data_IF_312764002214
#
_entry.id   IF_312764002214
#
_cell.length_a   1.000
_cell.length_b   1.000
_cell.length_c   1.000
_cell.angle_alpha   90.00
_cell.angle_beta   90.00
_cell.angle_gamma   90.00
#
_symmetry.space_group_name_H-M   'P 1'
#
loop_
_entity.id
_entity.type
_entity.pdbx_description
1 polymer ?
#
# COMPACT_ATOMS: atom_id res chain seq x y z
N UNK A 1 5.52 20.52 66.97
CA UNK A 1 5.93 21.36 65.56
C UNK A 1 6.53 20.18 64.59
N UNK A 2 7.13 19.28 64.58
CA UNK A 2 8.19 18.66 63.55
C UNK A 2 7.10 18.18 62.90
N UNK A 3 6.15 17.14 63.05
CA UNK A 3 5.34 16.10 62.67
C UNK A 3 3.86 17.57 61.55
N UNK A 4 3.98 17.84 62.09
CA UNK A 4 2.84 18.58 60.88
C UNK A 4 3.59 19.45 59.93
N UNK A 5 4.75 20.12 60.08
CA UNK A 5 5.61 20.14 58.70
C UNK A 5 6.08 19.32 58.09
N UNK A 6 6.38 18.06 58.47
CA UNK A 6 6.56 16.71 57.66
C UNK A 6 5.27 16.32 56.90
N UNK A 7 3.70 16.19 57.56
CA UNK A 7 2.59 15.38 57.02
C UNK A 7 2.56 16.75 55.80
N UNK A 8 2.44 18.28 55.66
CA UNK A 8 2.63 19.34 54.72
C UNK A 8 2.98 19.04 53.43
N UNK A 9 4.79 18.46 54.25
CA UNK A 9 5.51 18.54 52.67
C UNK A 9 4.88 16.88 52.04
N UNK A 10 4.29 16.22 52.64
CA UNK A 10 3.79 14.61 51.81
C UNK A 10 2.37 15.18 51.47
N UNK A 11 1.57 15.84 51.64
CA UNK A 11 0.27 16.34 51.10
C UNK A 11 1.40 17.29 49.99
N UNK A 12 1.96 17.92 49.92
CA UNK A 12 2.52 19.01 48.46
C UNK A 12 3.53 18.34 47.53
N UNK A 13 3.86 17.09 47.92
CA UNK A 13 4.76 16.09 46.84
C UNK A 13 3.07 15.20 45.93
N UNK A 14 2.58 15.18 46.89
CA UNK A 14 1.28 14.27 46.20
C UNK A 14 0.24 15.04 45.49
N UNK A 15 0.72 16.45 45.51
CA UNK A 15 -0.39 17.46 44.44
C UNK A 15 0.52 17.24 43.64
N UNK A 16 1.87 17.32 43.50
CA UNK A 16 3.11 17.32 42.68
C UNK A 16 2.82 16.26 41.41
N UNK A 17 2.96 15.22 41.73
CA UNK A 17 2.20 13.91 41.00
C UNK A 17 1.21 13.81 40.38
N UNK A 18 0.07 14.77 40.34
CA UNK A 18 -1.12 15.17 39.28
C UNK A 18 -1.32 15.75 38.17
N UNK A 19 -0.31 16.23 38.39
CA UNK A 19 -0.07 17.00 37.20
C UNK A 19 1.03 16.56 35.65
N UNK A 20 1.45 15.38 36.30
CA UNK A 20 1.69 14.62 34.66
C UNK A 20 0.63 13.72 33.60
N UNK A 21 -0.63 14.39 33.76
CA UNK A 21 -1.64 13.98 32.77
C UNK A 21 -1.31 14.46 31.43
N UNK A 22 -0.08 14.13 30.95
CA UNK A 22 0.81 14.49 29.60
C UNK A 22 -0.20 14.51 28.62
N UNK A 23 -0.48 15.35 27.65
CA UNK A 23 -1.12 15.32 26.41
C UNK A 23 -0.93 14.08 25.50
N UNK A 24 -1.49 13.38 25.83
CA UNK A 24 -1.41 11.57 24.74
C UNK A 24 -2.04 12.53 23.35
N UNK A 25 -1.32 13.09 22.53
CA UNK A 25 -1.43 13.19 21.21
C UNK A 25 -1.15 11.68 20.77
N UNK A 26 -2.72 11.87 20.60
CA UNK A 26 -2.82 10.36 19.26
C UNK A 26 -1.79 10.23 17.66
N UNK A 27 -0.76 9.83 18.45
CA UNK A 27 0.49 8.72 17.33
C UNK A 27 -1.58 7.96 16.38
N UNK A 28 -1.53 8.20 15.54
CA UNK A 28 -2.00 7.41 14.40
C UNK A 28 -0.60 6.63 14.26
N UNK A 29 -1.21 5.27 15.28
CA UNK A 29 -0.62 3.83 15.05
C UNK A 29 -0.46 3.22 13.71
N UNK A 30 0.45 3.44 12.59
CA UNK A 30 0.61 2.76 11.72
C UNK A 30 0.52 1.61 12.52
N UNK A 31 -0.51 0.53 12.67
CA UNK A 31 -0.13 -0.92 13.30
C UNK A 31 0.21 -1.68 12.49
N UNK A 32 1.75 -1.29 12.01
CA UNK A 32 2.17 -2.49 11.71
C UNK A 32 2.54 -3.67 12.58
N UNK A 33 1.65 -4.23 13.80
CA UNK A 33 1.59 -5.01 14.43
C UNK A 33 2.11 -6.42 13.31
N UNK A 34 3.23 -7.33 13.91
CA UNK A 34 3.36 -8.55 13.44
C UNK A 34 2.35 -9.49 12.95
N UNK A 35 1.48 -8.61 12.10
CA UNK A 35 0.44 -10.39 11.56
C UNK A 35 0.94 -11.16 10.56
N UNK A 36 0.93 -11.81 10.70
CA UNK A 36 1.25 -12.88 9.36
C UNK A 36 0.37 -12.67 8.64
N UNK A 37 0.58 -12.92 6.87
CA UNK A 37 -0.59 -12.26 6.05
C UNK A 37 0.37 -11.86 4.77
N UNK A 38 -0.46 -11.72 3.45
CA UNK A 38 0.45 -10.93 2.64
C UNK A 38 -0.19 -9.70 2.44
N UNK A 39 1.14 -8.99 1.77
CA UNK A 39 0.75 -7.53 1.95
C UNK A 39 -0.20 -7.16 0.76
N UNK A 40 -1.66 -6.69 0.52
CA UNK A 40 -2.92 -6.01 -0.49
C UNK A 40 -2.46 -4.98 -0.37
N UNK A 41 -2.74 -3.89 -1.37
CA UNK A 41 -2.20 -2.50 -1.62
C UNK A 41 -3.79 -1.83 -2.43
N UNK A 42 -4.11 -1.41 -1.29
CA UNK A 42 -5.38 -0.70 -1.90
C UNK A 42 -5.58 0.30 -1.68
N UNK A 43 -6.32 1.29 -2.32
CA UNK A 43 -6.56 2.67 -2.45
C UNK A 43 -7.63 3.71 -1.63
N UNK A 44 -6.97 4.45 -1.11
CA UNK A 44 -8.02 5.31 -0.28
C UNK A 44 -9.50 5.87 -1.41
N UNK A 45 -10.55 6.42 -0.91
CA UNK A 45 -11.85 6.89 -1.95
C UNK A 45 -11.17 7.92 -2.82
N UNK A 46 -10.30 8.77 -2.79
CA UNK A 46 -10.00 9.85 -3.41
C UNK A 46 -8.64 9.58 -4.24
N UNK A 47 -8.32 8.31 -4.74
CA UNK A 47 -7.09 7.91 -5.25
C UNK A 47 -6.28 8.62 -5.10
N UNK A 48 -5.49 8.85 -4.22
CA UNK A 48 -4.94 9.83 -3.29
C UNK A 48 -3.02 9.04 -2.80
N UNK A 49 -3.58 7.55 -2.06
CA UNK A 49 -2.42 7.21 -1.41
C UNK A 49 -2.80 5.64 -1.33
N UNK A 50 -1.64 4.73 -1.40
CA UNK A 50 -2.18 3.42 -1.16
C UNK A 50 -2.24 3.36 0.43
N UNK A 51 -2.92 2.08 0.69
CA UNK A 51 -3.28 1.54 1.93
C UNK A 51 -3.03 0.19 2.04
N UNK A 52 -1.97 -0.11 2.53
CA UNK A 52 -1.89 -1.50 2.90
C UNK A 52 -2.33 -2.18 3.93
N UNK A 53 -2.71 -3.45 4.12
CA UNK A 53 -3.54 -4.61 4.55
C UNK A 53 -2.80 -5.73 4.28
N UNK A 54 -2.89 -6.32 5.78
CA UNK A 54 -1.95 -7.43 5.78
C UNK A 54 -3.56 -8.74 5.31
N UNK A 55 -3.44 -9.49 4.68
CA UNK A 55 -4.46 -10.49 4.15
C UNK A 55 -4.26 -12.00 4.36
N UNK A 56 -4.97 -12.58 4.50
CA UNK A 56 -4.81 -14.38 4.71
C UNK A 56 -4.98 -14.77 3.15
N UNK A 57 -3.65 -14.49 2.67
CA UNK A 57 -4.21 -14.92 1.13
C UNK A 57 -3.37 -16.26 0.41
N UNK A 58 -3.93 -17.04 0.18
CA UNK A 58 -3.76 -18.41 0.28
C UNK A 58 -2.54 -18.68 -1.02
N UNK A 59 -1.36 -18.76 -1.12
CA UNK A 59 -0.79 -18.41 -2.45
C UNK A 59 -0.16 -19.60 -2.62
N UNK A 60 -0.83 -20.44 -3.75
CA UNK A 60 -0.67 -21.71 -4.19
C UNK A 60 -0.12 -21.93 -5.52
N UNK A 61 1.01 -22.88 -6.03
CA UNK A 61 1.23 -23.11 -7.34
C UNK A 61 2.30 -22.78 -7.76
N UNK A 62 2.80 -22.44 -9.15
CA UNK A 62 4.13 -21.76 -9.16
C UNK A 62 3.95 -20.11 -9.23
N UNK A 63 5.19 -19.44 -9.84
CA UNK A 63 4.84 -18.05 -9.63
C UNK A 63 3.68 -17.19 -10.19
N UNK A 64 4.02 -17.61 -11.76
CA UNK A 64 2.76 -17.28 -12.11
C UNK A 64 1.36 -17.38 -12.11
N UNK A 65 1.24 -18.31 -11.28
CA UNK A 65 -0.04 -18.68 -10.18
C UNK A 65 -0.53 -18.07 -8.84
N UNK A 66 0.78 -17.86 -8.05
CA UNK A 66 0.53 -16.91 -7.39
C UNK A 66 0.16 -15.48 -7.93
N UNK A 67 1.17 -14.79 -9.26
CA UNK A 67 0.52 -13.84 -9.53
C UNK A 67 0.03 -13.25 -9.60
N UNK A 68 -1.27 -14.22 -10.66
CA UNK A 68 -2.74 -14.59 -10.97
C UNK A 68 -3.82 -14.25 -9.63
N UNK A 69 -3.49 -14.88 -8.56
CA UNK A 69 -3.86 -15.17 -7.46
C UNK A 69 -3.98 -14.01 -6.95
N UNK A 70 -3.10 -13.05 -6.50
CA UNK A 70 -2.60 -11.54 -5.81
C UNK A 70 -3.69 -10.49 -7.31
N UNK A 71 -3.15 -10.84 -8.58
CA UNK A 71 -4.25 -9.27 -9.25
C UNK A 71 -5.58 -9.75 -9.26
N UNK A 72 -5.78 -11.14 -9.10
CA UNK A 72 -7.29 -11.49 -8.98
C UNK A 72 -8.04 -10.39 -7.76
N UNK A 73 -7.01 -10.64 -6.67
CA UNK A 73 -7.17 -10.04 -5.41
C UNK A 73 -7.43 -8.45 -5.71
N UNK A 74 -5.94 -7.84 -6.48
CA UNK A 74 -5.95 -6.22 -6.29
C UNK A 74 -7.41 -5.64 -7.27
N UNK A 75 -8.03 -6.71 -7.84
CA UNK A 75 -9.30 -6.46 -8.63
C UNK A 75 -10.93 -6.41 -7.73
N UNK A 76 -10.47 -7.18 -6.40
CA UNK A 76 -11.73 -7.94 -5.73
C UNK A 76 -12.16 -6.17 -5.01
N UNK A 77 -13.63 -5.86 -4.87
CA UNK A 77 -13.81 -4.66 -4.16
C UNK A 77 -13.41 -5.62 -2.94
N UNK A 78 -12.68 -4.32 -1.60
CA UNK A 78 -12.53 -4.98 -0.61
C UNK A 78 -13.77 -4.79 0.03
N UNK A 79 -14.40 -5.45 1.80
CA UNK A 79 -15.51 -5.08 2.67
C UNK A 79 -15.01 -3.66 3.21
N UNK A 80 -14.29 -3.07 3.28
CA UNK A 80 -14.45 -1.50 4.15
C UNK A 80 -14.74 -0.87 2.57
N UNK A 81 -15.83 0.65 3.38
CA UNK A 81 -16.29 2.00 2.11
C UNK A 81 -15.18 2.47 2.38
N UNK A 82 -14.10 2.61 3.14
CA UNK A 82 -13.24 3.62 2.79
C UNK A 82 -11.87 3.17 2.18
N UNK A 83 -11.92 1.86 1.51
CA UNK A 83 -10.82 1.71 0.59
C UNK A 83 -11.37 1.46 -0.18
N UNK A 84 -10.42 1.34 -1.64
CA UNK A 84 -11.30 0.85 -3.22
C UNK A 84 -9.98 -0.29 -3.83
N UNK A 85 -10.07 -1.07 -3.88
CA UNK A 85 -9.93 -2.21 -5.43
C UNK A 85 -8.48 -0.72 -6.10
N UNK A 86 -7.36 -1.75 -5.57
CA UNK A 86 -6.24 -0.67 -6.60
C UNK A 86 -6.23 -1.03 -8.19
N UNK A 87 -6.83 -2.35 -8.69
CA UNK A 87 -6.93 -2.64 -10.08
C UNK A 87 -8.44 -2.38 -10.37
N UNK A 88 -9.44 -0.99 -11.04
CA UNK A 88 -10.50 -1.26 -11.38
C UNK A 88 -11.15 -2.31 -11.91
N UNK A 89 -12.28 -2.74 -11.28
CA UNK A 89 -13.18 -4.06 -11.63
C UNK A 89 -13.40 -4.13 -13.46
N UNK A 90 -13.75 -2.58 -13.97
CA UNK A 90 -13.82 -2.39 -15.20
C UNK A 90 -12.67 -2.97 -16.18
N UNK A 91 -11.50 -3.07 -15.65
CA UNK A 91 -10.32 -3.15 -16.05
C UNK A 91 -10.08 -4.72 -16.68
N UNK A 92 -9.89 -5.46 -17.52
CA UNK A 92 -9.13 -6.44 -18.25
C UNK A 92 -7.92 -6.74 -18.17
N UNK A 93 -7.52 -7.59 -17.43
CA UNK A 93 -6.33 -8.64 -17.84
C UNK A 93 -6.21 -9.05 -18.84
N UNK A 94 -6.02 -9.02 -19.98
CA UNK A 94 -5.35 -10.12 -21.15
C UNK A 94 -4.69 -10.94 -21.17
N UNK A 95 -3.44 -10.59 -20.49
CA UNK A 95 -2.20 -11.35 -20.52
C UNK A 95 -1.49 -11.43 -18.66
N UNK A 96 -0.56 -12.49 -18.72
CA UNK A 96 0.37 -12.16 -17.14
C UNK A 96 1.42 -13.14 -17.88
N UNK A 97 2.59 -12.78 -17.76
CA UNK A 97 3.77 -13.87 -17.46
C UNK A 97 4.66 -13.72 -16.45
N UNK A 98 4.98 -14.57 -16.59
CA UNK A 98 6.81 -14.30 -15.61
C UNK A 98 7.69 -14.65 -16.20
N UNK A 99 8.73 -13.62 -16.43
CA UNK A 99 10.26 -14.06 -17.14
C UNK A 99 11.55 -13.81 -15.97
N UNK A 100 11.79 -14.73 -15.42
CA UNK A 100 13.18 -14.55 -14.65
C UNK A 100 12.43 -13.84 -13.16
N UNK A 101 12.77 -12.78 -13.21
CA UNK A 101 12.32 -11.91 -12.13
C UNK A 101 11.56 -10.77 -12.61
N UNK A 102 10.92 -10.67 -13.87
CA UNK A 102 9.73 -9.66 -14.45
C UNK A 102 7.98 -10.43 -14.25
N UNK A 103 7.26 -9.90 -13.80
CA UNK A 103 5.94 -9.51 -14.44
C UNK A 103 5.74 -9.19 -15.02
N UNK A 104 5.06 -9.16 -16.50
CA UNK A 104 4.92 -8.76 -17.51
C UNK A 104 2.85 -8.72 -17.63
N UNK A 105 2.22 -7.73 -17.28
CA UNK A 105 0.97 -7.81 -17.61
C UNK A 105 0.64 -6.65 -18.48
N UNK A 106 -0.15 -7.64 -19.44
CA UNK A 106 -0.77 -6.52 -20.10
C UNK A 106 -2.61 -6.53 -20.19
N UNK A 107 -3.05 -5.13 -20.31
CA UNK A 107 -4.13 -4.82 -20.05
C UNK A 107 -5.05 -4.40 -21.34
N UNK A 108 -6.04 -4.89 -21.02
CA UNK A 108 -6.48 -4.24 -21.74
C UNK A 108 -7.19 -2.73 -22.33
N UNK A 109 -7.27 -2.17 -23.49
CA UNK A 109 -7.96 -0.82 -24.26
C UNK A 109 -8.38 -0.10 -22.98
N UNK A 110 -9.48 -0.57 -22.02
CA UNK A 110 -10.33 0.34 -21.15
C UNK A 110 -8.86 0.61 -20.43
N UNK A 111 -7.66 0.68 -19.99
CA UNK A 111 -7.23 0.74 -18.86
C UNK A 111 -6.69 2.56 -19.17
N UNK A 112 -6.58 2.96 -21.05
CA UNK A 112 -6.28 4.32 -21.69
C UNK A 112 -7.37 5.47 -20.67
N UNK A 113 -8.36 5.15 -20.15
CA UNK A 113 -9.67 5.69 -19.77
C UNK A 113 -9.30 5.70 -17.92
N UNK A 114 -8.48 5.59 -17.34
CA UNK A 114 -7.97 5.95 -16.31
C UNK A 114 -7.51 7.28 -15.83
N UNK A 115 -7.47 7.55 -14.82
CA UNK A 115 -6.63 9.22 -14.92
C UNK A 115 -5.93 8.60 -14.54
N UNK A 116 -4.67 10.25 -14.60
CA UNK A 116 -2.98 9.87 -14.76
C UNK A 116 -2.97 9.68 -12.60
N UNK A 117 -3.32 10.07 -12.07
CA UNK A 117 -3.92 9.62 -10.49
C UNK A 117 -3.49 7.96 -10.22
N UNK A 118 -4.78 7.82 -10.86
CA UNK A 118 -5.25 6.65 -10.92
C UNK A 118 -4.15 5.01 -11.13
N UNK A 119 -3.96 5.64 -12.64
CA UNK A 119 -2.52 5.35 -13.10
C UNK A 119 -1.37 4.90 -12.16
N UNK A 120 -1.00 6.02 -12.05
CA UNK A 120 -0.25 5.73 -10.75
C UNK A 120 0.08 4.55 -9.85
N UNK A 121 -1.26 5.34 -8.54
CA UNK A 121 -1.32 4.41 -7.67
C UNK A 121 -2.00 2.83 -8.17
N UNK A 122 -2.50 2.30 -9.06
CA UNK A 122 -2.78 1.24 -9.92
C UNK A 122 -1.43 0.25 -10.31
N UNK A 123 -0.43 1.13 -10.56
CA UNK A 123 1.11 0.63 -11.21
C UNK A 123 1.81 0.22 -9.58
N UNK A 124 1.55 1.74 -8.59
CA UNK A 124 2.18 1.33 -7.75
C UNK A 124 1.87 0.37 -6.78
N UNK A 125 0.54 0.16 -6.47
CA UNK A 125 -0.18 -1.04 -5.77
C UNK A 125 -0.07 -2.35 -6.05
N UNK A 126 0.36 -2.75 -7.88
CA UNK A 126 0.38 -3.53 -8.50
C UNK A 126 1.77 -4.18 -8.15
N UNK A 127 3.08 -3.17 -7.98
CA UNK A 127 4.18 -3.61 -8.09
C UNK A 127 4.46 -3.84 -6.81
N UNK A 128 4.28 -2.68 -5.73
CA UNK A 128 3.95 -3.28 -4.31
C UNK A 128 3.73 -4.77 -3.43
N UNK A 129 2.35 -5.25 -4.27
CA UNK A 129 1.98 -5.93 -4.23
C UNK A 129 2.75 -7.61 -4.80
N UNK A 130 3.54 -7.48 -5.48
CA UNK A 130 3.48 -8.58 -6.52
C UNK A 130 5.25 -8.71 -5.97
N UNK A 131 5.99 -7.63 -5.71
CA UNK A 131 7.56 -7.44 -5.26
C UNK A 131 7.63 -8.14 -3.94
N UNK A 132 6.55 -8.47 -3.27
CA UNK A 132 6.78 -9.47 -2.03
C UNK A 132 6.92 -10.92 -2.53
N UNK A 133 6.46 -11.37 -3.65
CA UNK A 133 6.73 -13.15 -3.98
C UNK A 133 8.35 -13.21 -3.96
N UNK A 134 9.17 -13.94 -3.48
CA UNK A 134 10.54 -14.48 -3.99
C UNK A 134 10.65 -14.49 -5.34
N UNK A 135 11.44 -13.89 -5.91
CA UNK A 135 12.06 -13.89 -6.91
C UNK A 135 11.43 -12.62 -7.75
N UNK A 136 10.87 -12.25 -7.62
CA UNK A 136 9.84 -10.96 -7.96
C UNK A 136 10.61 -9.77 -7.88
N UNK A 137 11.23 -9.15 -8.49
CA UNK A 137 12.03 -7.67 -8.33
C UNK A 137 11.25 -6.55 -8.82
N UNK A 138 10.59 -6.47 -10.08
CA UNK A 138 10.14 -5.73 -11.40
C UNK A 138 8.64 -6.25 -12.09
N UNK A 139 8.31 -4.89 -12.37
CA UNK A 139 7.09 -5.18 -13.06
C UNK A 139 6.78 -4.62 -14.31
N UNK A 140 6.47 -4.90 -15.37
CA UNK A 140 6.05 -4.45 -16.77
C UNK A 140 4.96 -4.34 -16.94
N UNK A 141 4.38 -3.29 -17.77
CA UNK A 141 3.14 -2.98 -18.17
C UNK A 141 2.76 -2.93 -19.66
N UNK A 142 1.78 -3.47 -20.20
CA UNK A 142 1.63 -3.06 -21.65
C UNK A 142 0.18 -2.80 -21.76
N UNK A 143 -0.52 -2.15 -22.60
CA UNK A 143 -1.81 -2.36 -23.38
C UNK A 143 -1.99 -2.81 -24.84
N UNK A 144 -2.83 -3.94 -24.81
CA UNK A 144 -3.34 -4.40 -25.84
C UNK A 144 -2.23 -5.03 -26.89
N UNK A 145 -0.83 -5.26 -26.20
CA UNK A 145 0.48 -6.13 -26.65
C UNK A 145 1.80 -4.77 -26.98
N UNK A 146 1.05 -3.27 -26.66
CA UNK A 146 2.11 -2.24 -26.85
C UNK A 146 2.17 -1.86 -25.68
N UNK A 147 3.47 -1.82 -25.12
CA UNK A 147 4.51 -0.98 -24.24
C UNK A 147 3.69 0.45 -23.89
N UNK A 148 3.55 -0.02 -22.29
CA UNK A 148 3.34 1.76 -21.93
C UNK A 148 3.76 2.78 -21.80
N UNK A 149 3.40 3.94 -21.82
CA UNK A 149 4.35 5.26 -22.24
C UNK A 149 3.60 5.91 -21.12
N UNK A 150 4.84 6.88 -21.20
CA UNK A 150 4.89 7.89 -19.83
C UNK A 150 4.35 9.05 -20.82
N UNK A 151 3.91 9.96 -19.89
CA UNK A 151 3.68 11.36 -20.43
C UNK A 151 4.60 12.17 -21.39
N UNK A 152 5.76 11.67 -22.13
CA UNK A 152 6.44 12.51 -22.72
C UNK A 152 6.13 11.44 -24.37
N UNK A 153 6.06 9.99 -23.98
CA UNK A 153 5.88 9.08 -25.19
C UNK A 153 6.69 8.07 -25.04
N UNK A 154 7.75 8.44 -24.15
CA UNK A 154 8.63 7.36 -23.88
C UNK A 154 8.20 5.78 -23.07
N UNK A 155 8.37 4.76 -23.50
CA UNK A 155 7.92 3.41 -22.89
C UNK A 155 8.74 2.79 -21.36
N UNK A 156 7.60 2.98 -21.09
CA UNK A 156 7.61 2.66 -19.24
C UNK A 156 8.73 1.69 -19.11
N UNK A 157 9.35 1.37 -18.75
CA UNK A 157 10.66 0.39 -18.61
C UNK A 157 9.72 -0.54 -17.35
N UNK A 158 10.73 -1.55 -16.92
CA UNK A 158 10.23 -2.66 -15.70
C UNK A 158 10.01 -1.84 -14.46
N UNK A 159 9.38 -1.88 -13.54
CA UNK A 159 9.55 -0.59 -12.59
C UNK A 159 9.11 -1.81 -10.73
N UNK A 160 10.13 -1.03 -9.92
CA UNK A 160 10.42 -2.01 -9.12
C UNK A 160 9.86 -1.24 -7.57
N UNK A 161 10.14 -1.29 -6.85
CA UNK A 161 9.93 -0.37 -5.98
C UNK A 161 10.04 0.85 -5.03
N UNK A 162 11.64 0.71 -6.03
CA UNK A 162 12.27 2.16 -6.02
C UNK A 162 12.00 3.00 -7.02
N UNK A 163 11.30 2.63 -7.88
CA UNK A 163 10.57 3.35 -9.23
C UNK A 163 9.44 4.51 -8.25
N UNK A 164 8.81 4.06 -7.17
CA UNK A 164 7.98 4.92 -6.54
C UNK A 164 8.19 5.64 -5.66
N UNK A 165 8.80 7.21 -5.55
CA UNK A 165 8.52 7.95 -4.81
C UNK A 165 7.38 8.75 -3.80
N UNK A 166 6.91 7.86 -2.60
CA UNK A 166 5.54 8.23 -2.22
C UNK A 166 6.51 9.04 -0.86
N UNK A 167 7.45 9.72 -0.96
CA UNK A 167 8.02 11.04 -0.49
C UNK A 167 7.42 12.55 -0.16
N UNK A 168 7.21 12.89 1.42
CA UNK A 168 7.11 13.67 1.77
C UNK A 168 6.89 15.35 1.10
N UNK A 169 6.25 14.81 -0.68
CA UNK A 169 6.09 16.54 -1.07
C UNK A 169 5.13 16.61 -0.49
N UNK A 170 5.33 18.04 -0.40
CA UNK A 170 4.21 19.25 -0.01
C UNK A 170 3.16 19.19 -1.07
N UNK A 171 2.58 18.47 -0.83
CA UNK A 171 1.56 18.74 -1.85
C UNK A 171 0.78 19.96 -1.47
N UNK A 172 0.95 20.83 -2.16
CA UNK A 172 0.32 21.74 -2.36
C UNK A 172 -1.20 22.06 -2.52
#
# INVERSE_FOLDING_TARGET
>A
MKKRKLCMIFLLCLALMTLVVGCRSKKETNDQGNQKGTAIYYTNNDVTKLIMKKENVKLEGNQQQKVKILLKKLQQTPKSNKIRAVIPKRIMINGVSVNTNIVEIDFSTGYKRISENRDLICRAGIVYTLTQLKDINYVSFSISGEPMLDTDGTAIGALGRDSFVFGKLPMK
#
